data_IF_566152910677
#
_entry.id   IF_566152910677
#
_cell.length_a   1.000
_cell.length_b   1.000
_cell.length_c   1.000
_cell.angle_alpha   90.00
_cell.angle_beta   90.00
_cell.angle_gamma   90.00
#
_symmetry.space_group_name_H-M   'P 1'
#
loop_
_entity.id
_entity.type
_entity.pdbx_description
1 polymer ?
#
# COMPACT_ATOMS: atom_id res chain seq x y z
N UNK A 1 12.27 13.46 53.94
CA UNK A 1 11.53 14.73 52.85
C UNK A 1 12.66 13.91 51.82
N UNK A 2 11.76 12.82 51.42
CA UNK A 2 12.20 12.15 49.88
C UNK A 2 11.38 12.06 48.85
N UNK A 3 10.04 12.68 49.23
CA UNK A 3 8.93 12.43 48.37
C UNK A 3 9.09 13.39 46.96
N UNK A 4 10.08 14.05 46.79
CA UNK A 4 10.25 14.90 45.62
C UNK A 4 11.09 14.83 44.59
N UNK A 5 11.88 13.89 44.79
CA UNK A 5 12.97 13.36 43.99
C UNK A 5 12.29 12.39 43.16
N UNK A 6 11.57 11.05 43.70
CA UNK A 6 10.87 9.87 42.85
C UNK A 6 9.50 10.63 42.02
N UNK A 7 9.18 11.47 42.57
CA UNK A 7 7.84 12.67 41.87
C UNK A 7 8.37 13.00 40.61
N UNK A 8 9.84 13.75 40.72
CA UNK A 8 10.37 14.46 39.99
C UNK A 8 11.33 13.27 39.05
N UNK A 9 11.51 12.26 39.33
CA UNK A 9 12.05 10.67 38.27
C UNK A 9 10.74 10.33 37.67
N UNK A 10 9.89 9.86 38.51
CA UNK A 10 8.55 9.52 37.54
C UNK A 10 7.88 10.77 36.44
N UNK A 11 7.96 12.22 37.08
CA UNK A 11 7.51 12.99 35.57
C UNK A 11 8.29 13.27 34.88
N UNK A 12 9.88 13.25 35.00
CA UNK A 12 11.25 12.84 34.10
C UNK A 12 11.03 11.72 32.81
N UNK A 13 10.86 10.68 33.66
CA UNK A 13 10.88 9.54 33.16
C UNK A 13 9.50 9.12 32.07
N UNK A 14 8.02 9.64 32.59
CA UNK A 14 6.90 9.92 32.12
C UNK A 14 7.07 10.85 30.69
N UNK A 15 7.58 11.95 31.09
CA UNK A 15 8.21 13.18 30.01
C UNK A 15 9.68 12.30 29.18
N UNK A 16 10.24 11.69 29.42
CA UNK A 16 11.16 11.14 28.58
C UNK A 16 10.37 9.67 27.55
N UNK A 17 9.62 9.07 28.53
CA UNK A 17 8.63 8.05 27.75
C UNK A 17 7.93 9.07 26.53
N UNK A 18 6.81 9.73 26.77
CA UNK A 18 6.29 10.84 26.07
C UNK A 18 7.08 11.36 24.81
N UNK A 19 8.25 11.83 25.17
CA UNK A 19 9.00 12.55 24.44
C UNK A 19 9.73 11.80 23.38
N UNK A 20 9.93 10.32 24.08
CA UNK A 20 10.66 9.08 23.10
C UNK A 20 9.69 8.74 22.14
N UNK A 21 8.08 9.11 22.09
CA UNK A 21 7.08 8.93 21.23
C UNK A 21 7.46 10.06 20.07
N UNK A 22 8.72 10.47 20.34
CA UNK A 22 9.49 11.38 18.85
C UNK A 22 9.28 10.12 17.81
N UNK A 23 8.19 9.87 17.35
CA UNK A 23 7.46 9.85 16.13
C UNK A 23 9.32 8.98 15.41
N UNK A 24 9.25 7.70 15.87
CA UNK A 24 10.27 6.47 15.19
C UNK A 24 9.63 6.12 14.20
N UNK A 25 10.10 6.30 12.99
CA UNK A 25 10.13 6.10 11.65
C UNK A 25 9.35 4.53 11.53
N UNK A 26 7.90 4.27 11.34
CA UNK A 26 7.78 2.77 11.49
C UNK A 26 9.12 1.96 10.00
N UNK A 27 9.67 0.70 10.37
CA UNK A 27 10.11 0.30 9.51
C UNK A 27 9.27 -1.07 8.97
N UNK A 28 8.89 -1.00 8.16
CA UNK A 28 8.27 -2.47 7.81
C UNK A 28 9.25 -3.10 7.75
N UNK A 29 8.74 -4.77 7.80
CA UNK A 29 9.33 -5.65 7.34
C UNK A 29 9.29 -5.66 5.72
N UNK A 30 9.93 -6.62 5.22
CA UNK A 30 10.14 -6.73 3.60
C UNK A 30 8.73 -8.13 3.42
N UNK A 31 7.92 -7.97 2.46
CA UNK A 31 6.84 -8.61 2.07
C UNK A 31 6.55 -8.84 0.69
N UNK A 32 6.00 -9.70 0.45
CA UNK A 32 5.10 -10.18 -0.87
C UNK A 32 3.86 -10.41 -0.99
N UNK A 33 3.04 -10.38 -1.31
CA UNK A 33 1.12 -10.70 -1.84
C UNK A 33 0.97 -9.69 -0.92
N UNK A 34 1.09 -8.68 -0.76
CA UNK A 34 0.66 -7.67 0.15
C UNK A 34 -0.39 -7.22 -0.78
N UNK A 35 -1.01 -5.90 0.19
CA UNK A 35 -2.08 -4.75 -0.58
C UNK A 35 -1.54 -3.85 -0.47
N UNK A 36 -2.01 -2.98 -1.29
CA UNK A 36 -1.87 -1.56 -0.92
C UNK A 36 -3.05 -0.60 -2.05
N UNK A 37 -3.51 0.36 -1.39
CA UNK A 37 -4.23 1.36 -2.06
C UNK A 37 -3.48 2.52 -1.67
N UNK A 38 -4.48 3.91 -2.58
CA UNK A 38 -3.80 5.26 -2.31
C UNK A 38 -5.35 6.02 -2.07
N UNK A 39 -5.58 6.41 -0.92
CA UNK A 39 -6.29 7.22 -0.46
C UNK A 39 -6.13 8.48 -0.54
N UNK A 40 -6.16 9.99 -0.44
CA UNK A 40 -5.84 10.99 -0.63
C UNK A 40 -4.53 11.42 -0.92
N UNK A 41 -3.35 11.72 -0.08
CA UNK A 41 -2.06 11.57 -0.29
C UNK A 41 -1.44 10.12 0.43
N UNK A 42 -1.98 9.22 1.32
CA UNK A 42 -1.25 8.26 1.52
C UNK A 42 -1.34 6.92 0.40
N UNK A 43 -0.56 6.04 0.42
CA UNK A 43 -0.06 5.03 0.01
C UNK A 43 -0.25 4.03 1.11
N UNK A 44 -1.58 3.55 1.37
CA UNK A 44 -1.81 2.66 2.49
C UNK A 44 -1.49 1.43 1.90
N UNK A 45 -0.35 0.48 2.53
CA UNK A 45 0.18 -1.11 2.75
C UNK A 45 -0.19 -1.75 3.67
N UNK A 46 -1.11 -3.13 3.75
CA UNK A 46 -1.18 -4.12 4.18
C UNK A 46 -1.23 -5.18 4.06
N UNK A 47 -1.10 -6.47 5.21
CA UNK A 47 -1.45 -8.10 5.16
C UNK A 47 0.18 -8.12 4.09
N UNK A 48 -0.02 -9.52 3.53
CA UNK A 48 1.18 -10.17 2.57
C UNK A 48 1.99 -10.82 3.69
N UNK A 49 2.64 -11.67 3.18
CA UNK A 49 4.03 -12.73 3.72
C UNK A 49 5.11 -11.71 4.00
N UNK A 50 5.35 -11.48 5.32
CA UNK A 50 6.94 -11.35 5.66
C UNK A 50 8.52 -12.21 5.75
N UNK A 51 9.29 -11.49 5.81
CA UNK A 51 10.56 -12.73 5.57
C UNK A 51 10.74 -12.81 7.68
N UNK A 52 9.99 -11.62 8.42
CA UNK A 52 10.50 -12.02 9.70
C UNK A 52 9.00 -12.65 10.44
N UNK A 53 7.87 -12.75 10.00
CA UNK A 53 6.83 -13.34 11.09
C UNK A 53 6.01 -14.00 9.67
N UNK A 54 5.29 -15.16 10.56
CA UNK A 54 4.02 -15.82 9.22
C UNK A 54 2.90 -15.19 9.19
N UNK A 55 2.91 -14.09 10.83
CA UNK A 55 1.54 -13.42 10.29
C UNK A 55 1.46 -12.40 10.86
N UNK A 56 1.23 -10.90 9.91
CA UNK A 56 0.84 -9.44 10.46
C UNK A 56 -0.15 -8.87 10.19
N UNK A 57 -0.93 -8.08 10.53
CA UNK A 57 -1.79 -7.18 11.41
C UNK A 57 -1.73 -6.00 11.12
N UNK A 58 -0.47 -5.28 10.60
CA UNK A 58 -0.36 -3.69 10.28
C UNK A 58 -0.92 -3.40 9.01
N UNK A 59 -1.79 -1.98 9.80
CA UNK A 59 -1.65 -1.13 8.13
C UNK A 59 -0.62 0.36 9.02
N UNK A 60 -0.43 0.48 7.49
CA UNK A 60 0.87 1.55 7.47
C UNK A 60 0.65 1.95 6.21
N UNK A 61 1.32 3.84 6.24
CA UNK A 61 1.72 4.38 5.06
C UNK A 61 2.78 5.06 4.50
N UNK A 62 2.83 5.25 3.36
CA UNK A 62 3.93 6.35 2.73
C UNK A 62 2.93 7.91 2.87
N UNK A 63 3.62 8.46 3.01
CA UNK A 63 3.02 10.11 2.91
C UNK A 63 3.18 10.49 1.75
N UNK A 64 2.23 10.29 0.73
CA UNK A 64 2.62 10.99 -0.77
C UNK A 64 2.50 12.63 -1.18
N UNK A 65 2.29 13.82 0.43
CA UNK A 65 2.27 14.92 0.51
C UNK A 65 3.50 15.71 0.34
N UNK A 66 4.71 14.78 0.87
CA UNK A 66 5.83 15.36 0.83
C UNK A 66 6.96 14.61 -0.23
N UNK A 67 8.19 15.48 -0.57
CA UNK A 67 8.74 15.18 -1.49
C UNK A 67 9.82 13.96 -0.33
N UNK A 68 10.01 12.82 -1.14
CA UNK A 68 10.64 12.17 -0.56
C UNK A 68 11.93 10.79 -1.59
N UNK A 69 13.28 10.27 -1.79
CA UNK A 69 13.90 9.40 -2.10
C UNK A 69 13.76 8.15 -1.59
N UNK A 70 13.98 7.65 -2.60
CA UNK A 70 13.50 5.82 -2.23
C UNK A 70 14.87 5.49 -0.89
N UNK A 71 15.80 6.37 -0.75
CA UNK A 71 16.66 5.60 0.45
C UNK A 71 16.12 6.31 1.34
N UNK A 72 15.16 7.38 1.36
CA UNK A 72 14.93 7.88 3.20
C UNK A 72 13.45 7.91 3.01
N UNK A 73 12.66 6.55 3.38
CA UNK A 73 11.37 6.96 3.27
C UNK A 73 10.96 6.97 4.72
N UNK A 74 9.87 7.58 4.44
CA UNK A 74 9.11 7.68 6.44
C UNK A 74 7.51 6.85 6.75
N UNK A 75 7.97 5.69 6.49
CA UNK A 75 6.53 4.99 7.00
C UNK A 75 5.73 5.61 7.91
N UNK A 76 4.82 5.25 8.24
CA UNK A 76 3.89 5.64 8.98
C UNK A 76 2.79 4.80 9.74
N UNK A 77 2.62 3.87 10.78
CA UNK A 77 1.88 2.89 11.00
C UNK A 77 0.48 3.56 12.04
N UNK A 78 -0.35 2.77 11.46
CA UNK A 78 -1.93 2.96 12.23
C UNK A 78 -2.51 2.01 12.96
N UNK A 79 -2.16 2.56 14.62
CA UNK A 79 -2.17 0.81 15.28
C UNK A 79 -3.78 0.63 15.45
N UNK A 80 -4.87 1.62 15.20
CA UNK A 80 -5.87 1.33 15.32
C UNK A 80 -6.22 0.89 14.00
N UNK A 81 -5.92 0.63 12.81
CA UNK A 81 -5.96 0.24 11.08
C UNK A 81 -5.95 -1.12 11.23
N UNK A 82 -5.40 -1.78 12.27
CA UNK A 82 -4.74 -3.50 12.32
C UNK A 82 -5.63 -4.32 11.50
N UNK A 83 -5.52 -4.54 11.23
CA UNK A 83 -6.02 -5.27 10.17
C UNK A 83 -6.99 -6.99 11.48
N UNK A 84 -8.09 -7.40 10.89
CA UNK A 84 -8.73 -8.31 12.61
C UNK A 84 -8.11 -9.70 12.18
N UNK A 85 -7.69 -9.75 10.42
CA UNK A 85 -7.41 -11.11 9.96
C UNK A 85 -5.77 -10.79 9.03
N UNK A 86 -4.78 -12.45 8.90
CA UNK A 86 -3.96 -12.37 7.98
C UNK A 86 -4.91 -12.47 6.76
N UNK A 87 -4.00 -12.14 5.90
CA UNK A 87 -4.36 -12.29 4.33
C UNK A 87 -3.15 -12.15 3.33
N UNK A 88 -3.40 -12.79 2.57
CA UNK A 88 -2.16 -12.83 1.21
C UNK A 88 -2.86 -13.35 -0.10
N UNK A 89 -2.50 -12.55 -0.75
CA UNK A 89 -2.72 -13.34 -2.67
C UNK A 89 -4.57 -13.13 -2.63
N UNK A 90 -4.74 -11.64 -1.75
CA UNK A 90 -6.32 -10.86 -1.97
C UNK A 90 -6.48 -10.42 -2.74
N UNK A 91 -7.75 -9.73 -3.16
CA UNK A 91 -7.71 -8.48 -4.17
C UNK A 91 -8.63 -7.10 -3.02
N UNK A 92 -8.05 -6.44 -3.67
CA UNK A 92 -8.42 -5.35 -2.67
C UNK A 92 -9.38 -3.96 -3.62
N UNK A 93 -10.42 -3.39 -3.20
CA UNK A 93 -10.85 -2.47 -4.25
C UNK A 93 -10.82 -0.98 -3.09
N UNK A 94 -11.00 0.08 -3.80
CA UNK A 94 -11.28 0.91 -2.95
C UNK A 94 -12.41 1.82 -3.82
N UNK A 95 -13.58 1.89 -2.82
CA UNK A 95 -14.82 2.51 -2.73
C UNK A 95 -14.83 4.25 -3.71
N UNK A 96 -15.43 4.51 -4.73
CA UNK A 96 -15.43 5.37 -5.46
C UNK A 96 -15.60 6.54 -5.03
N UNK A 97 -16.00 6.59 -3.19
CA UNK A 97 -15.92 7.87 -2.45
C UNK A 97 -15.19 8.22 -1.87
N UNK A 98 -13.70 7.25 -1.94
CA UNK A 98 -12.41 6.96 -1.32
C UNK A 98 -12.64 7.02 0.19
N UNK A 99 -13.62 6.22 0.61
CA UNK A 99 -14.06 6.52 2.11
C UNK A 99 -13.70 4.69 2.60
N UNK A 100 -13.73 4.03 1.60
CA UNK A 100 -13.92 2.57 2.25
C UNK A 100 -12.90 1.23 1.41
N UNK A 101 -12.05 0.64 1.78
CA UNK A 101 -11.49 -0.37 1.41
C UNK A 101 -11.93 -1.64 1.12
N UNK A 102 -12.69 -2.29 0.17
CA UNK A 102 -12.98 -3.30 0.37
C UNK A 102 -11.92 -4.47 0.10
N UNK A 103 -11.72 -5.74 1.06
CA UNK A 103 -10.44 -6.67 1.16
C UNK A 103 -11.44 -8.23 0.79
N UNK A 104 -10.97 -8.38 -0.32
CA UNK A 104 -11.97 -9.74 -0.72
C UNK A 104 -11.01 -10.97 -0.91
N UNK A 105 -11.34 -12.07 -0.54
CA UNK A 105 -10.68 -13.02 -0.37
C UNK A 105 -9.55 -13.48 -0.13
N UNK A 106 -8.43 -14.27 -0.72
CA UNK A 106 -7.30 -14.53 -0.34
C UNK A 106 -7.13 -15.63 0.51
N UNK A 107 -5.87 -16.24 1.05
CA UNK A 107 -5.65 -16.98 2.15
C UNK A 107 -6.03 -16.22 3.53
N UNK A 108 -6.66 -16.69 4.07
CA UNK A 108 -7.26 -15.81 5.69
C UNK A 108 -6.98 -16.68 6.52
N UNK A 109 -6.55 -15.98 7.52
CA UNK A 109 -6.14 -16.30 8.68
C UNK A 109 -6.69 -15.63 10.13
N UNK A 110 -7.19 -16.36 10.72
CA UNK A 110 -8.05 -15.97 11.92
C UNK A 110 -6.74 -14.89 12.72
N UNK A 111 -6.71 -13.67 12.92
CA UNK A 111 -5.70 -13.40 14.30
C UNK A 111 -5.45 -14.10 15.80
N UNK A 112 -6.56 -14.48 16.37
CA UNK A 112 -6.79 -14.82 17.80
C UNK A 112 -6.04 -16.34 17.83
N UNK A 113 -6.56 -17.34 16.65
CA UNK A 113 -6.40 -18.67 16.52
C UNK A 113 -5.48 -19.27 15.86
N UNK A 114 -5.32 -17.94 15.04
CA UNK A 114 -4.10 -18.24 13.63
C UNK A 114 -4.86 -20.14 12.57
N UNK A 115 -5.65 -20.22 13.08
CA UNK A 115 -6.44 -21.07 11.22
C UNK A 115 -6.83 -20.09 10.45
N UNK A 116 -7.15 -21.34 9.47
CA UNK A 116 -7.80 -20.41 8.18
C UNK A 116 -9.15 -20.01 8.35
N UNK A 117 -9.73 -19.03 8.03
CA UNK A 117 -11.05 -18.76 8.40
C UNK A 117 -11.62 -18.03 7.46
N UNK A 118 -12.70 -18.59 6.85
CA UNK A 118 -13.20 -18.37 5.57
C UNK A 118 -14.98 -17.74 5.84
N UNK A 119 -15.30 -17.74 7.41
CA UNK A 119 -16.47 -17.43 7.40
C UNK A 119 -16.91 -16.00 6.79
N UNK A 120 -15.88 -15.23 6.74
CA UNK A 120 -16.52 -13.81 5.74
C UNK A 120 -15.18 -13.70 5.09
N UNK A 121 -15.80 -13.63 3.33
CA UNK A 121 -14.51 -13.46 2.92
C UNK A 121 -14.46 -11.92 2.46
N UNK A 122 -15.67 -11.21 2.65
CA UNK A 122 -15.09 -9.52 2.83
C UNK A 122 -15.28 -8.96 4.22
N UNK A 123 -13.77 -7.64 3.89
CA UNK A 123 -13.82 -6.93 5.02
C UNK A 123 -13.68 -5.75 4.24
N UNK A 124 -14.27 -4.90 5.28
CA UNK A 124 -14.48 -3.36 4.70
C UNK A 124 -13.68 -2.53 5.97
N UNK A 125 -12.71 -1.70 5.18
CA UNK A 125 -11.96 -0.81 5.72
C UNK A 125 -12.26 0.76 5.72
N UNK A 126 -13.20 1.70 7.03
CA UNK A 126 -13.35 2.77 6.68
C UNK A 126 -12.36 3.32 7.27
N UNK A 127 -11.79 4.40 6.15
CA UNK A 127 -11.18 5.34 6.51
C UNK A 127 -10.91 6.01 7.41
N UNK A 128 -11.77 7.31 7.36
CA UNK A 128 -12.58 7.88 7.96
C UNK A 128 -12.34 7.81 9.55
N UNK A 129 -12.68 6.22 10.23
CA UNK A 129 -12.85 6.03 11.25
C UNK A 129 -11.67 5.23 11.15
N UNK A 130 -11.02 4.66 10.61
CA UNK A 130 -9.58 4.14 10.79
C UNK A 130 -10.12 3.03 11.40
N UNK A 131 -11.26 1.85 10.82
CA UNK A 131 -11.67 0.67 11.35
C UNK A 131 -12.24 0.07 10.46
N UNK A 132 -11.92 -1.28 10.34
CA UNK A 132 -12.55 -2.89 9.60
C UNK A 132 -13.76 -3.16 10.42
N UNK A 133 -14.40 -3.79 9.19
CA UNK A 133 -15.56 -4.41 9.85
C UNK A 133 -15.77 -5.38 8.57
N UNK A 134 -16.62 -6.56 9.33
CA UNK A 134 -17.30 -7.39 8.07
C UNK A 134 -18.85 -6.69 7.40
N UNK A 135 -18.89 -7.00 6.64
CA UNK A 135 -20.53 -6.30 6.29
C UNK A 135 -21.10 -8.00 6.34
N UNK A 136 -21.96 -7.77 6.80
CA UNK A 136 -23.44 -8.67 6.40
C UNK A 136 -23.82 -8.55 4.82
N UNK A 137 -23.39 -9.66 3.93
CA UNK A 137 -23.85 -9.77 3.12
C UNK A 137 -25.01 -10.90 2.19
N UNK A 138 -25.85 -10.08 1.70
CA UNK A 138 -27.16 -11.24 0.99
C UNK A 138 -26.42 -11.65 -0.20
N UNK A 139 -27.78 -12.33 -1.07
CA UNK A 139 -27.15 -12.99 -2.09
C UNK A 139 -26.62 -14.23 -2.34
N UNK A 140 -25.89 -14.21 -3.07
CA UNK A 140 -25.64 -16.23 -3.18
C UNK A 140 -24.40 -16.49 -2.24
N UNK A 141 -24.26 -17.40 -2.11
CA UNK A 141 -22.74 -18.17 -1.11
C UNK A 141 -21.97 -18.46 -2.31
N UNK A 142 -21.08 -17.85 -2.41
CA UNK A 142 -19.37 -17.48 -3.16
C UNK A 142 -18.67 -18.06 -2.84
N UNK A 143 -18.21 -19.35 -3.26
CA UNK A 143 -16.57 -20.04 -2.45
C UNK A 143 -15.82 -18.87 -2.01
N UNK A 144 -14.52 -19.34 -0.97
CA UNK A 144 -13.43 -19.04 -1.25
C UNK A 144 -12.29 -18.65 -2.19
N UNK A 145 -12.09 -17.26 -2.57
CA UNK A 145 -11.25 -17.80 -3.76
C UNK A 145 -9.41 -16.26 -3.25
N UNK A 146 -8.91 -16.91 -3.97
CA UNK A 146 -7.17 -16.54 -4.31
C UNK A 146 -6.87 -16.15 -5.26
N UNK A 147 -6.13 -15.40 -5.44
CA UNK A 147 -5.32 -14.80 -6.81
C UNK A 147 -6.27 -14.35 -7.78
N UNK A 148 -7.00 -13.60 -7.05
CA UNK A 148 -8.36 -12.49 -7.76
C UNK A 148 -7.65 -11.03 -7.79
N UNK A 149 -8.15 -10.81 -8.89
CA UNK A 149 -8.55 -8.94 -8.71
C UNK A 149 -9.42 -8.48 -8.38
N UNK A 150 -10.20 -7.54 -7.88
CA UNK A 150 -11.54 -6.86 -8.42
C UNK A 150 -11.40 -5.52 -9.06
N UNK A 151 -12.33 -5.51 -9.51
CA UNK A 151 -12.84 -3.48 -10.31
C UNK A 151 -13.86 -3.27 -9.53
N UNK A 152 -14.12 -1.71 -9.51
CA UNK A 152 -15.84 -1.34 -9.47
C UNK A 152 -15.79 -0.65 -10.04
N UNK A 153 -17.01 -0.48 -10.77
CA UNK A 153 -17.46 0.32 -12.14
C UNK A 153 -18.38 1.70 -11.30
N UNK A 154 -18.10 2.43 -12.29
CA UNK A 154 -20.16 3.59 -11.71
C UNK A 154 -20.70 3.43 -11.06
N UNK A 155 -21.36 2.12 -11.70
CA UNK A 155 -22.39 1.93 -10.39
C UNK A 155 -22.12 0.99 -9.31
N UNK A 156 -21.08 0.94 -8.80
CA UNK A 156 -20.55 0.77 -7.69
C UNK A 156 -20.44 -0.69 -7.23
N UNK A 157 -20.51 -1.45 -8.27
CA UNK A 157 -20.49 -2.67 -8.74
C UNK A 157 -18.71 -3.49 -8.58
N UNK A 158 -18.68 -4.20 -7.39
CA UNK A 158 -17.56 -4.77 -8.02
C UNK A 158 -17.29 -6.05 -8.66
N UNK A 159 -16.08 -5.97 -9.65
CA UNK A 159 -16.43 -7.48 -10.38
C UNK A 159 -15.44 -8.24 -10.29
N UNK A 160 -14.95 -9.84 -9.92
CA UNK A 160 -14.40 -10.60 -9.33
C UNK A 160 -14.37 -11.78 -10.37
N UNK A 161 -13.38 -12.03 -11.00
CA UNK A 161 -13.21 -13.18 -12.47
C UNK A 161 -12.77 -14.33 -11.76
N UNK A 162 -12.96 -15.23 -11.79
CA UNK A 162 -12.51 -16.65 -11.75
C UNK A 162 -11.61 -16.94 -10.54
N UNK A 163 -10.41 -17.23 -10.38
CA UNK A 163 -9.48 -17.52 -9.22
C UNK A 163 -9.10 -18.94 -8.94
N UNK A 164 -8.40 -18.99 -7.70
CA UNK A 164 -8.05 -20.70 -7.07
C UNK A 164 -8.81 -20.87 -5.70
N UNK A 165 -9.69 -21.71 -5.75
CA UNK A 165 -9.98 -22.13 -4.25
C UNK A 165 -9.26 -23.13 -3.99
N UNK A 166 -8.69 -22.64 -3.15
CA UNK A 166 -7.69 -23.70 -2.28
C UNK A 166 -8.88 -25.11 -1.43
N UNK A 167 -8.79 -26.23 -1.76
CA UNK A 167 -9.55 -26.61 -1.35
C UNK A 167 -9.06 -27.62 -0.26
N UNK A 168 -7.33 -27.82 -0.36
CA UNK A 168 -6.29 -28.60 0.75
C UNK A 168 -5.42 -27.50 0.70
N UNK A 169 -5.26 -26.60 1.96
CA UNK A 169 -4.28 -25.35 2.27
C UNK A 169 -3.17 -26.03 2.85
N UNK A 170 -3.07 -27.04 3.51
CA UNK A 170 -1.49 -27.87 3.49
C UNK A 170 -0.70 -28.26 2.07
N UNK A 171 -1.35 -28.63 1.44
CA UNK A 171 -0.82 -29.42 -0.03
C UNK A 171 -0.94 -28.51 -1.22
N UNK A 172 -1.81 -26.75 -0.39
CA UNK A 172 -1.49 -25.90 -1.52
C UNK A 172 -2.70 -26.33 -2.58
N UNK A 173 -3.77 -27.36 -2.92
CA UNK A 173 -4.55 -27.69 -3.55
C UNK A 173 -5.84 -27.13 -4.28
N UNK A 174 -6.46 -27.41 -4.87
CA UNK A 174 -7.65 -26.85 -5.55
C UNK A 174 -7.82 -26.71 -7.04
N UNK A 175 -9.30 -26.02 -7.14
CA UNK A 175 -9.20 -25.81 -8.56
C UNK A 175 -9.61 -24.29 -9.45
N UNK A 176 -9.58 -23.75 -10.14
CA UNK A 176 -9.53 -22.83 -11.10
C UNK A 176 -10.72 -22.46 -11.37
N UNK A 177 -11.99 -21.26 -11.28
CA UNK A 177 -12.73 -20.96 -11.90
C UNK A 177 -12.95 -20.01 -12.95
N UNK A 178 -13.92 -20.03 -13.37
CA UNK A 178 -14.27 -18.91 -14.26
C UNK A 178 -15.67 -18.37 -14.66
N UNK A 179 -16.13 -18.38 -12.90
CA UNK A 179 -17.39 -17.47 -12.76
C UNK A 179 -16.76 -16.19 -12.44
N UNK A 180 -18.19 -15.15 -13.10
CA UNK A 180 -17.87 -13.91 -12.75
C UNK A 180 -19.23 -13.60 -11.68
N UNK A 181 -18.40 -12.94 -10.43
CA UNK A 181 -18.99 -12.71 -9.30
C UNK A 181 -18.89 -11.38 -9.21
N UNK A 182 -19.90 -10.46 -8.24
CA UNK A 182 -20.78 -9.43 -8.41
C UNK A 182 -20.66 -9.17 -6.85
N UNK A 183 -20.18 -8.04 -6.28
CA UNK A 183 -20.85 -7.32 -5.15
C UNK A 183 -21.18 -5.79 -5.11
N UNK A 184 -22.35 -5.65 -4.90
CA UNK A 184 -23.32 -4.37 -5.30
C UNK A 184 -22.87 -4.17 -3.81
N UNK A 185 -21.95 -2.82 -3.67
CA UNK A 185 -21.60 -1.99 -2.40
C UNK A 185 -22.49 -1.33 -1.96
N UNK A 186 -23.92 -1.13 -2.24
CA UNK A 186 -24.96 0.09 -2.35
C UNK A 186 -26.17 -1.05 -1.43
N UNK A 187 -26.59 -1.98 -1.93
CA UNK A 187 -27.38 -3.07 -1.45
C UNK A 187 -26.34 -4.36 -0.76
N UNK A 188 -24.90 -4.03 -0.54
CA UNK A 188 -24.35 -5.39 0.11
C UNK A 188 -24.71 -6.76 -0.27
N UNK A 189 -24.98 -6.68 -1.77
CA UNK A 189 -25.25 -7.95 -2.68
C UNK A 189 -24.17 -8.74 -2.90
N UNK A 190 -23.71 -10.08 -3.15
CA UNK A 190 -23.11 -10.50 -3.94
C UNK A 190 -23.72 -11.55 -4.54
N UNK A 191 -23.82 -11.50 -5.99
CA UNK A 191 -24.32 -12.20 -6.98
C UNK A 191 -23.23 -12.98 -8.09
N UNK A 192 -23.39 -14.35 -8.18
CA UNK A 192 -23.05 -14.63 -9.30
C UNK A 192 -23.40 -14.73 -10.84
N UNK A 193 -23.03 -14.13 -11.56
CA UNK A 193 -23.77 -13.41 -13.01
C UNK A 193 -23.51 -15.38 -13.47
N UNK A 194 -25.35 -15.14 -14.14
CA UNK A 194 -25.41 -16.59 -15.14
C UNK A 194 -24.44 -15.73 -16.21
N UNK A 195 -23.70 -15.83 -16.72
CA UNK A 195 -23.43 -15.70 -18.23
C UNK A 195 -22.90 -17.24 -18.75
N UNK A 196 -23.40 -17.63 -20.64
CA UNK A 196 -23.31 -18.79 -20.76
C UNK A 196 -22.01 -18.26 -22.31
N UNK A 197 -22.16 -17.43 -22.92
CA UNK A 197 -21.30 -17.44 -24.00
C UNK A 197 -20.31 -16.83 -23.54
N UNK A 198 -19.11 -16.97 -24.66
CA UNK A 198 -17.50 -16.50 -24.53
C UNK A 198 -17.01 -16.83 -23.13
N UNK A 199 -17.14 -17.77 -22.29
CA UNK A 199 -16.92 -17.70 -21.05
C UNK A 199 -15.33 -17.83 -21.00
N UNK A 200 -14.51 -17.09 -20.55
CA UNK A 200 -12.98 -18.09 -20.75
C UNK A 200 -12.51 -18.77 -19.83
N UNK A 201 -11.28 -19.24 -19.99
CA UNK A 201 -10.99 -20.37 -19.44
C UNK A 201 -10.38 -20.54 -18.37
N UNK A 202 -10.96 -21.59 -17.31
CA UNK A 202 -10.66 -21.14 -15.82
C UNK A 202 -9.34 -20.71 -15.73
N UNK A 203 -8.96 -19.73 -14.58
CA UNK A 203 -7.68 -18.64 -14.75
C UNK A 203 -7.65 -18.00 -13.36
N UNK A 204 -6.35 -17.35 -12.64
CA UNK A 204 -6.12 -16.82 -11.64
C UNK A 204 -4.75 -16.21 -12.05
N UNK A 205 -4.25 -15.31 -11.08
CA UNK A 205 -3.33 -14.34 -11.60
C UNK A 205 -2.88 -13.70 -12.17
N UNK A 206 -4.04 -12.99 -12.97
CA UNK A 206 -4.21 -12.30 -14.16
C UNK A 206 -3.84 -10.77 -13.36
N UNK A 207 -4.17 -9.58 -13.95
CA UNK A 207 -4.46 -8.29 -13.72
C UNK A 207 -5.50 -8.07 -14.32
N UNK A 208 -6.26 -6.88 -13.40
CA UNK A 208 -7.98 -6.23 -14.29
C UNK A 208 -7.43 -5.08 -14.12
N UNK A 209 -8.09 -4.26 -15.34
CA UNK A 209 -8.30 -2.66 -14.97
C UNK A 209 -9.86 -2.37 -15.57
N UNK A 210 -10.22 -1.63 -15.44
CA UNK A 210 -11.37 -0.67 -15.35
C UNK A 210 -11.81 0.18 -16.31
N UNK A 211 -11.72 0.07 -17.93
CA UNK A 211 -11.40 1.82 -18.64
C UNK A 211 -13.05 2.44 -18.27
N UNK A 212 -13.08 3.46 -18.76
CA UNK A 212 -14.21 4.49 -18.78
C UNK A 212 -15.24 4.24 -19.27
N UNK A 213 -15.73 3.65 -20.00
CA UNK A 213 -16.58 2.94 -20.95
C UNK A 213 -16.85 1.24 -20.02
N UNK A 214 -16.51 0.95 -18.72
CA UNK A 214 -17.29 -0.01 -18.07
C UNK A 214 -16.76 -1.36 -18.81
N UNK A 215 -15.27 -1.42 -19.97
CA UNK A 215 -14.85 -2.77 -20.14
C UNK A 215 -13.60 -3.03 -19.42
N UNK A 216 -13.87 -3.85 -19.07
CA UNK A 216 -13.14 -4.81 -17.71
C UNK A 216 -11.55 -5.31 -18.62
N UNK A 217 -10.64 -5.01 -18.96
CA UNK A 217 -9.40 -5.44 -19.33
C UNK A 217 -8.41 -6.47 -18.40
N UNK A 218 -8.57 -7.69 -18.85
CA UNK A 218 -7.66 -8.85 -18.55
C UNK A 218 -6.81 -9.33 -18.66
N UNK A 219 -5.62 -8.99 -18.37
CA UNK A 219 -4.27 -9.34 -18.99
C UNK A 219 -3.41 -10.62 -17.94
N UNK A 220 -2.74 -11.88 -18.94
CA UNK A 220 -1.92 -12.53 -18.23
C UNK A 220 -2.51 -13.87 -17.20
N UNK A 221 -1.50 -14.11 -16.28
CA UNK A 221 -2.17 -15.32 -15.25
C UNK A 221 -1.91 -16.34 -15.91
N UNK A 222 -2.24 -17.15 -15.36
CA UNK A 222 -2.53 -19.16 -15.46
C UNK A 222 -3.96 -19.38 -15.81
N UNK A 223 -4.15 -20.45 -16.96
CA UNK A 223 -5.06 -21.24 -17.02
C UNK A 223 -4.89 -22.57 -16.58
N UNK A 224 -6.14 -23.22 -16.83
CA UNK A 224 -6.27 -24.78 -16.98
C UNK A 224 -5.98 -25.29 -18.32
N UNK A 225 -4.84 -26.17 -18.19
CA UNK A 225 -4.48 -26.86 -19.49
C UNK A 225 -5.82 -27.99 -20.15
N UNK A 226 -6.30 -28.45 -19.06
CA UNK A 226 -7.41 -29.57 -19.79
C UNK A 226 -8.48 -29.87 -18.21
N UNK A 227 -9.65 -29.96 -18.25
CA UNK A 227 -10.62 -30.43 -17.31
C UNK A 227 -9.92 -31.58 -16.63
N UNK A 228 -9.79 -32.18 -16.82
CA UNK A 228 -8.95 -33.40 -16.25
C UNK A 228 -7.34 -33.55 -15.58
N UNK A 229 -6.58 -32.18 -16.21
CA UNK A 229 -5.38 -32.61 -15.57
C UNK A 229 -5.23 -31.47 -14.46
N UNK A 230 -4.41 -31.40 -13.27
CA UNK A 230 -3.98 -30.67 -12.96
C UNK A 230 -2.46 -29.25 -12.99
N UNK A 231 -2.68 -29.68 -14.28
CA UNK A 231 -1.63 -28.61 -14.53
C UNK A 231 -1.90 -27.33 -15.36
N UNK A 232 -1.10 -26.23 -15.14
CA UNK A 232 -1.88 -24.98 -15.59
C UNK A 232 -0.96 -24.38 -16.40
N UNK A 233 -0.89 -23.17 -17.42
CA UNK A 233 0.07 -22.77 -18.33
C UNK A 233 -0.49 -21.44 -18.11
N UNK A 234 0.79 -20.33 -18.66
CA UNK A 234 0.34 -18.68 -19.02
C UNK A 234 -0.41 -18.95 -19.76
N UNK A 235 -1.31 -17.67 -19.91
CA UNK A 235 -2.05 -17.04 -20.61
C UNK A 235 -1.10 -16.46 -21.31
N UNK A 236 -1.21 -16.28 -22.72
CA UNK A 236 -0.90 -15.92 -23.83
C UNK A 236 -1.28 -14.34 -23.66
N UNK A 237 0.19 -13.24 -23.17
CA UNK A 237 0.19 -12.34 -22.85
C UNK A 237 -0.75 -11.00 -24.30
N UNK A 238 -1.00 -11.70 -25.16
CA UNK A 238 -1.13 -10.94 -26.04
C UNK A 238 -2.87 -11.24 -26.50
N UNK A 239 -3.22 -12.61 -25.94
CA UNK A 239 -4.81 -12.90 -25.77
C UNK A 239 -5.33 -11.85 -24.48
N UNK A 240 -6.04 -10.27 -25.02
CA UNK A 240 -6.42 -9.83 -23.52
C UNK A 240 -8.21 -10.46 -23.66
N UNK A 241 -8.46 -10.69 -22.42
CA UNK A 241 -9.89 -10.97 -22.16
C UNK A 241 -10.57 -9.44 -22.07
N UNK A 242 -11.44 -8.99 -22.44
CA UNK A 242 -12.68 -8.07 -22.20
C UNK A 242 -13.66 -8.56 -21.41
N UNK A 243 -13.90 -7.54 -20.52
CA UNK A 243 -15.88 -7.71 -20.49
C UNK A 243 -16.47 -6.59 -20.20
N UNK A 244 -17.67 -6.96 -20.71
CA UNK A 244 -18.47 -5.52 -20.84
C UNK A 244 -19.94 -5.72 -19.57
N UNK A 245 -19.28 -4.32 -19.27
CA UNK A 245 -20.24 -4.25 -17.47
C UNK A 245 -21.70 -3.88 -17.70
N UNK A 246 -21.85 -3.09 -19.42
CA UNK A 246 -23.16 -3.32 -19.53
C UNK A 246 -23.92 -3.94 -20.02
N UNK A 247 -23.12 -4.76 -20.87
CA UNK A 247 -24.30 -6.09 -21.97
C UNK A 247 -23.70 -7.73 -20.91
N UNK A 248 -22.91 -7.24 -20.07
CA UNK A 248 -22.42 -8.80 -19.35
C UNK A 248 -21.97 -9.88 -20.05
N UNK A 249 -21.15 -9.09 -21.57
CA UNK A 249 -20.78 -9.61 -22.54
C UNK A 249 -18.93 -10.05 -22.69
N UNK A 250 -18.58 -11.65 -22.60
CA UNK A 250 -17.07 -11.78 -23.10
C UNK A 250 -16.88 -11.33 -24.48
N UNK A 251 -15.66 -10.91 -24.49
CA UNK A 251 -14.83 -10.80 -25.87
C UNK A 251 -13.61 -10.95 -25.86
N UNK A 252 -13.04 -11.06 -27.07
CA UNK A 252 -11.20 -10.83 -26.66
C UNK A 252 -10.61 -9.93 -27.52
N UNK A 253 -9.43 -9.62 -27.67
CA UNK A 253 -8.52 -8.84 -28.45
C UNK A 253 -7.40 -9.47 -28.41
N UNK A 254 -6.85 -9.65 -29.92
CA UNK A 254 -5.14 -9.95 -29.79
C UNK A 254 -4.46 -8.69 -29.70
N UNK A 255 -4.19 -8.04 -28.96
CA UNK A 255 -2.96 -7.21 -28.84
C UNK A 255 -1.47 -7.39 -29.98
N UNK A 256 -1.07 -6.22 -30.64
CA UNK A 256 -0.25 -6.37 -31.52
C UNK A 256 1.24 -5.55 -30.89
N UNK A 257 2.15 -4.97 -31.47
CA UNK A 257 3.11 -4.61 -31.18
C UNK A 257 4.30 -5.22 -31.07
N UNK A 258 4.84 -4.52 -29.66
CA UNK A 258 6.12 -5.66 -29.36
C UNK A 258 5.99 -6.90 -28.79
N UNK A 259 6.95 -7.65 -28.78
CA UNK A 259 7.09 -9.40 -27.78
C UNK A 259 6.83 -9.19 -26.61
N UNK A 260 6.46 -9.35 -25.89
CA UNK A 260 6.24 -9.36 -24.25
C UNK A 260 5.88 -10.46 -23.79
N UNK A 261 7.22 -11.00 -22.37
CA UNK A 261 6.31 -12.77 -22.33
C UNK A 261 5.71 -12.69 -21.58
N UNK A 262 4.93 -14.07 -21.96
CA UNK A 262 3.43 -14.20 -20.42
C UNK A 262 3.81 -14.24 -19.27
N UNK A 263 3.03 -14.28 -18.23
CA UNK A 263 3.86 -13.83 -16.97
C UNK A 263 2.68 -13.87 -15.47
N UNK A 264 3.10 -14.10 -14.52
CA UNK A 264 2.25 -14.25 -13.67
C UNK A 264 2.81 -13.31 -12.04
N UNK A 265 2.38 -12.89 -11.25
CA UNK A 265 2.51 -12.36 -10.54
C UNK A 265 3.19 -10.66 -10.57
N UNK A 266 2.76 -10.50 -11.37
CA UNK A 266 3.38 -8.82 -11.85
C UNK A 266 1.80 -8.16 -11.69
N UNK A 267 2.24 -6.85 -11.56
CA UNK A 267 0.80 -5.75 -11.37
C UNK A 267 0.87 -4.68 -12.76
N UNK A 268 -0.05 -4.52 -12.78
CA UNK A 268 -1.01 -3.25 -13.75
C UNK A 268 -1.17 -1.96 -13.41
N UNK A 269 -1.36 -1.04 -13.91
CA UNK A 269 -2.05 0.40 -13.63
C UNK A 269 -2.14 1.03 -14.85
N UNK A 270 -3.65 1.35 -14.52
CA UNK A 270 -4.11 2.35 -15.46
C UNK A 270 -4.20 3.41 -15.33
N UNK A 271 -4.23 4.41 -17.03
CA UNK A 271 -3.40 6.07 -16.78
C UNK A 271 -5.04 6.67 -17.18
N UNK A 272 -5.39 7.66 -16.98
CA UNK A 272 -6.67 8.17 -17.40
C UNK A 272 -6.69 8.63 -18.59
N UNK A 273 -5.53 8.04 -19.67
CA UNK A 273 -5.31 8.51 -20.70
C UNK A 273 -5.45 7.26 -21.50
N UNK A 274 -5.84 6.16 -20.78
CA UNK A 274 -6.00 4.68 -21.69
C UNK A 274 -4.69 4.04 -21.70
N UNK A 275 -3.98 4.00 -21.22
CA UNK A 275 -2.48 3.19 -21.17
C UNK A 275 -2.88 2.47 -20.16
N UNK A 276 -2.53 1.18 -20.17
CA UNK A 276 -2.06 0.12 -19.12
C UNK A 276 -0.51 0.00 -19.06
N UNK A 277 0.07 0.33 -18.28
CA UNK A 277 1.57 -0.51 -17.69
C UNK A 277 1.65 -1.39 -17.14
N UNK A 278 2.27 -2.40 -17.33
CA UNK A 278 2.67 -3.72 -16.46
C UNK A 278 3.93 -3.66 -15.79
N UNK A 279 4.41 -4.00 -14.79
CA UNK A 279 5.39 -3.93 -14.03
C UNK A 279 5.91 -5.54 -13.47
N UNK A 280 6.80 -5.98 -13.52
CA UNK A 280 7.30 -7.57 -13.29
C UNK A 280 6.95 -8.62 -13.55
N UNK A 281 6.81 -9.65 -12.69
CA UNK A 281 6.16 -10.97 -12.51
C UNK A 281 7.22 -12.40 -12.68
N UNK A 282 6.92 -12.57 -13.15
CA UNK A 282 7.88 -14.15 -13.59
C UNK A 282 6.83 -15.01 -14.12
N UNK A 283 7.44 -16.14 -14.74
CA UNK A 283 7.39 -17.19 -15.81
C UNK A 283 6.40 -18.20 -14.89
N UNK A 284 6.01 -19.05 -14.92
CA UNK A 284 4.59 -20.41 -14.30
C UNK A 284 6.07 -21.47 -14.23
N UNK A 285 6.30 -21.88 -13.35
CA UNK A 285 6.73 -23.44 -12.87
C UNK A 285 5.76 -23.64 -11.79
N UNK A 286 6.07 -25.16 -11.68
CA UNK A 286 5.35 -25.71 -9.90
C UNK A 286 6.51 -25.47 -8.82
N UNK A 287 7.62 -25.31 -8.76
CA UNK A 287 8.04 -24.42 -7.51
C UNK A 287 8.62 -23.15 -7.83
N UNK A 288 8.63 -22.52 -6.59
CA UNK A 288 9.30 -21.14 -6.60
C UNK A 288 10.74 -21.03 -7.04
N UNK A 289 11.45 -21.90 -6.84
CA UNK A 289 12.83 -22.34 -7.02
C UNK A 289 12.90 -22.12 -8.48
N UNK A 290 12.12 -22.58 -9.23
CA UNK A 290 12.11 -22.52 -10.87
C UNK A 290 11.49 -21.68 -11.42
N UNK A 291 10.99 -20.70 -10.79
CA UNK A 291 10.70 -18.67 -11.57
C UNK A 291 11.59 -18.27 -11.80
N UNK A 292 11.50 -17.91 -13.66
CA UNK A 292 12.15 -17.57 -14.22
C UNK A 292 11.75 -15.72 -14.42
N UNK A 293 13.06 -14.83 -14.41
CA UNK A 293 12.68 -12.77 -15.09
C UNK A 293 11.58 -13.32 -16.21
N UNK A 294 11.05 -12.41 -16.63
CA UNK A 294 10.39 -12.21 -17.44
C UNK A 294 10.73 -10.83 -18.61
N UNK A 295 10.76 -11.13 -19.53
CA UNK A 295 11.40 -9.87 -20.69
C UNK A 295 9.67 -9.07 -21.37
N UNK A 296 9.85 -7.83 -22.17
CA UNK A 296 10.61 -6.83 -20.72
C UNK A 296 10.03 -6.79 -19.35
N UNK A 297 10.48 -6.30 -18.42
CA UNK A 297 9.99 -6.21 -16.91
C UNK A 297 9.33 -5.18 -17.01
N UNK A 298 9.08 -4.35 -17.72
CA UNK A 298 8.17 -3.10 -17.82
C UNK A 298 7.34 -2.97 -19.48
N UNK A 299 6.31 -2.92 -19.22
CA UNK A 299 5.67 -2.47 -20.81
C UNK A 299 4.79 -2.15 -20.73
N UNK A 300 3.99 -1.49 -22.28
CA UNK A 300 3.01 -0.56 -21.68
C UNK A 300 1.52 -1.09 -22.92
N UNK A 301 0.66 -1.05 -22.96
CA UNK A 301 -0.57 -1.80 -23.84
C UNK A 301 -1.43 0.11 -23.84
N UNK A 302 -1.44 0.37 -25.25
CA UNK A 302 -2.10 1.17 -25.82
C UNK A 302 -3.76 0.66 -26.02
N UNK A 303 -4.54 0.76 -25.00
CA UNK A 303 -5.75 0.55 -25.33
C UNK A 303 -7.19 1.67 -25.88
N UNK A 304 -6.79 2.75 -26.57
CA UNK A 304 -6.83 3.36 -27.49
C UNK A 304 -7.03 3.19 -28.45
N UNK A 305 -6.94 2.43 -29.35
CA UNK A 305 -5.95 1.62 -30.42
C UNK A 305 -7.28 0.02 -30.93
N UNK A 306 -7.78 0.11 -31.53
CA UNK A 306 -9.09 -0.88 -32.11
C UNK A 306 -8.24 -2.29 -32.24
N UNK A 307 -6.96 -2.43 -32.61
CA UNK A 307 -6.46 -3.37 -31.46
C UNK A 307 -5.52 -2.83 -31.01
N UNK A 308 -5.84 -3.54 -29.58
CA UNK A 308 -4.64 -2.60 -28.52
C UNK A 308 -3.20 -2.91 -29.01
N UNK A 309 -2.36 -2.31 -28.31
CA UNK A 309 -0.86 -2.37 -29.04
C UNK A 309 0.47 -2.33 -27.65
N UNK A 310 1.04 -3.58 -27.42
CA UNK A 310 2.01 -3.42 -26.36
C UNK A 310 3.37 -2.75 -26.93
N UNK A 311 3.72 -1.75 -26.42
CA UNK A 311 5.18 -1.19 -26.74
C UNK A 311 6.20 -0.91 -25.94
N UNK A 312 7.15 -0.64 -25.60
CA UNK A 312 8.29 -0.52 -24.74
C UNK A 312 8.86 0.58 -24.50
N UNK A 313 8.53 1.03 -23.72
CA UNK A 313 8.80 2.56 -23.07
C UNK A 313 10.45 2.78 -23.39
N UNK A 314 10.94 3.70 -24.17
CA UNK A 314 12.06 3.76 -24.46
C UNK A 314 13.04 3.74 -23.49
N UNK A 315 12.96 4.24 -21.79
CA UNK A 315 13.92 4.71 -20.85
C UNK A 315 13.49 3.67 -19.58
N UNK A 316 13.12 2.19 -20.80
CA UNK A 316 12.27 1.45 -18.83
C UNK A 316 13.41 0.19 -18.64
N UNK A 317 14.44 0.74 -19.95
CA UNK A 317 15.83 -0.08 -19.25
C UNK A 317 16.96 0.87 -18.73
N UNK A 318 17.18 2.13 -18.54
CA UNK A 318 17.83 2.94 -17.74
C UNK A 318 17.57 2.69 -16.42
N UNK A 319 18.22 2.53 -15.30
CA UNK A 319 18.52 2.66 -13.71
C UNK A 319 16.67 1.79 -13.43
N UNK A 320 16.63 0.91 -14.33
CA UNK A 320 15.41 -0.41 -14.05
C UNK A 320 15.64 -0.79 -12.66
N UNK A 321 14.49 -1.40 -11.74
CA UNK A 321 14.64 -2.14 -10.85
C UNK A 321 15.12 -3.54 -11.51
N UNK A 322 15.23 -4.28 -10.26
CA UNK A 322 15.45 -6.13 -10.32
C UNK A 322 14.38 -6.84 -10.77
N UNK A 323 14.63 -7.89 -11.66
CA UNK A 323 12.95 -8.68 -12.17
C UNK A 323 12.65 -8.66 -10.55
N UNK A 324 11.55 -8.57 -10.03
CA UNK A 324 10.56 -8.28 -8.87
C UNK A 324 9.31 -9.56 -9.13
N UNK A 325 9.00 -10.13 -8.44
CA UNK A 325 7.47 -10.20 -8.35
C UNK A 325 6.36 -10.39 -6.62
N UNK A 326 5.48 -10.07 -7.07
CA UNK A 326 4.48 -10.40 -5.75
C UNK A 326 4.81 -8.90 -4.87
N UNK A 327 4.83 -8.04 -5.78
CA UNK A 327 5.10 -6.85 -5.18
C UNK A 327 3.57 -6.08 -5.53
N UNK A 328 3.75 -4.71 -5.21
CA UNK A 328 2.42 -4.00 -5.44
C UNK A 328 2.81 -2.71 -6.58
N UNK A 329 1.86 -2.19 -6.95
CA UNK A 329 2.28 -1.08 -8.13
C UNK A 329 0.79 0.24 -8.15
N UNK A 330 1.00 1.05 -8.02
CA UNK A 330 0.00 1.99 -7.69
C UNK A 330 0.14 3.24 -8.68
N UNK A 331 -0.94 4.31 -9.08
CA UNK A 331 -0.69 5.17 -9.80
C UNK A 331 -0.77 6.77 -8.83
N UNK A 332 -0.28 7.08 -8.73
CA UNK A 332 -0.73 8.95 -8.36
C UNK A 332 0.48 9.23 -8.93
N UNK A 333 -0.32 10.62 -9.39
CA UNK A 333 -0.06 11.47 -10.37
C UNK A 333 0.44 11.18 -11.88
N UNK A 334 1.74 11.44 -11.94
CA UNK A 334 2.57 10.76 -12.88
C UNK A 334 3.60 9.85 -13.11
N UNK A 335 3.48 9.50 -11.20
CA UNK A 335 4.36 8.20 -10.83
C UNK A 335 3.34 6.95 -10.77
N UNK A 336 3.94 6.11 -11.49
CA UNK A 336 3.78 4.41 -11.28
C UNK A 336 4.42 4.34 -9.68
N UNK A 337 4.29 3.52 -8.72
CA UNK A 337 4.82 3.54 -7.25
C UNK A 337 4.40 2.21 -7.27
N UNK A 338 6.07 1.72 -7.23
CA UNK A 338 6.14 0.05 -6.98
C UNK A 338 6.44 0.18 -5.34
N UNK A 339 5.91 -1.16 -4.82
CA UNK A 339 6.30 -1.66 -3.48
C UNK A 339 6.56 -2.72 -3.42
N UNK A 340 7.98 -3.45 -2.14
CA UNK A 340 8.50 -4.93 -1.76
C UNK A 340 7.95 -5.53 -2.36
N UNK A 341 7.91 -6.89 -2.82
CA UNK A 341 8.10 -7.76 -3.38
C UNK A 341 9.44 -8.48 -3.29
N UNK A 342 9.35 -9.83 -4.38
CA UNK A 342 10.74 -10.75 -3.55
C UNK A 342 11.79 -10.32 -5.10
N UNK A 343 12.71 -10.37 -5.17
CA UNK A 343 13.91 -10.54 -6.42
C UNK A 343 14.02 -12.05 -6.88
N UNK A 344 13.88 -11.85 -7.93
CA UNK A 344 14.02 -13.15 -8.61
C UNK A 344 15.44 -13.80 -8.83
N UNK A 345 16.71 -13.15 -8.85
CA UNK A 345 17.31 -14.12 -9.33
C UNK A 345 18.15 -14.16 -7.85
N UNK A 346 18.08 -13.59 -6.68
CA UNK A 346 18.61 -13.59 -5.41
C UNK A 346 17.27 -14.36 -4.73
N UNK A 347 16.15 -14.82 -4.79
CA UNK A 347 15.45 -15.09 -4.05
C UNK A 347 15.32 -14.47 -2.35
N UNK A 348 15.48 -12.96 -2.29
CA UNK A 348 15.39 -12.08 -1.16
C UNK A 348 14.37 -11.52 -1.16
N UNK A 349 13.40 -11.10 -0.14
CA UNK A 349 12.54 -9.83 -0.06
C UNK A 349 13.13 -8.83 -0.14
N UNK A 350 12.51 -7.74 -0.66
CA UNK A 350 12.51 -6.52 -0.22
C UNK A 350 11.85 -5.81 -0.13
N UNK A 351 12.38 -4.04 0.46
CA UNK A 351 11.35 -3.35 1.40
C UNK A 351 11.56 -2.05 0.35
N UNK A 352 12.34 -2.25 -0.78
CA UNK A 352 12.52 -0.77 -1.41
C UNK A 352 11.19 -0.21 -2.10
N UNK A 353 11.17 0.72 -2.82
CA UNK A 353 10.18 1.24 -3.38
C UNK A 353 10.89 1.74 -4.19
N UNK A 354 10.66 1.64 -5.76
CA UNK A 354 10.70 1.99 -7.18
C UNK A 354 9.36 2.81 -7.59
N UNK A 355 10.14 3.95 -8.60
CA UNK A 355 9.18 4.70 -8.71
C UNK A 355 9.63 5.13 -10.26
N UNK A 356 8.58 4.88 -11.49
CA UNK A 356 8.75 5.23 -12.63
C UNK A 356 7.51 6.29 -13.13
N UNK A 357 8.48 7.31 -13.77
CA UNK A 357 7.40 8.66 -14.23
C UNK A 357 7.26 8.54 -15.18
N UNK A 358 5.56 8.17 -15.63
CA UNK A 358 4.57 7.88 -16.79
C UNK A 358 4.99 9.24 -18.15
N UNK A 359 5.34 10.15 -17.47
CA UNK A 359 5.20 11.16 -18.79
C UNK A 359 6.70 11.27 -19.47
N UNK A 360 7.74 11.22 -18.46
CA UNK A 360 9.28 11.11 -19.31
C UNK A 360 9.62 9.61 -19.36
N UNK A 361 8.89 9.00 -19.14
CA UNK A 361 9.21 7.32 -19.36
C UNK A 361 10.64 6.88 -18.75
N UNK A 362 10.79 7.01 -17.87
CA UNK A 362 11.84 6.99 -16.66
C UNK A 362 11.88 6.64 -15.62
N UNK A 363 12.62 5.75 -15.27
CA UNK A 363 12.68 5.36 -13.74
C UNK A 363 13.86 6.13 -13.28
N UNK A 364 13.16 6.79 -11.95
CA UNK A 364 13.19 8.28 -10.75
C UNK A 364 13.53 7.55 -9.46
N UNK A 365 14.95 8.41 -9.04
CA UNK A 365 14.79 7.77 -6.96
C UNK A 365 13.97 8.59 -6.48
N UNK A 366 13.76 9.47 -7.08
CA UNK A 366 13.22 10.94 -6.13
C UNK A 366 11.81 11.20 -6.48
N UNK A 367 10.43 11.15 -5.61
CA UNK A 367 9.55 11.20 -5.89
C UNK A 367 9.16 12.88 -5.13
N UNK A 368 8.24 14.01 -6.16
CA UNK A 368 7.78 14.97 -6.24
C UNK A 368 6.50 15.60 -5.90
N UNK A 369 5.65 15.60 -5.14
CA UNK A 369 4.40 15.66 -5.66
C UNK A 369 3.71 17.13 -6.11
N UNK A 370 3.05 16.60 -6.73
CA UNK A 370 2.87 17.93 -7.98
C UNK A 370 2.07 18.76 -7.37
N UNK A 371 2.36 20.05 -7.62
CA UNK A 371 1.62 20.36 -6.83
C UNK A 371 0.22 21.62 -8.32
N UNK A 372 -0.95 21.51 -7.69
CA UNK A 372 -2.17 21.65 -8.57
C UNK A 372 -1.91 23.34 -8.98
N UNK A 373 -1.95 23.18 -10.38
CA UNK A 373 -1.59 24.23 -11.47
C UNK A 373 -2.82 24.92 -11.41
N UNK A 374 -2.71 25.99 -10.17
CA UNK A 374 -3.80 26.89 -10.43
C UNK A 374 -4.02 27.43 -11.88
N UNK A 375 -4.59 27.21 -12.93
CA UNK A 375 -4.37 28.09 -13.92
C UNK A 375 -5.15 28.50 -13.61
N UNK A 376 -5.16 29.89 -13.37
CA UNK A 376 -5.95 31.09 -13.58
C UNK A 376 -5.97 31.44 -15.31
N UNK A 377 -6.59 31.04 -16.07
CA UNK A 377 -6.76 31.77 -17.56
C UNK A 377 -7.00 33.08 -17.18
N UNK A 378 -5.85 33.75 -17.65
CA UNK A 378 -6.26 35.23 -18.35
C UNK A 378 -6.82 35.75 -19.48
N UNK A 379 -7.93 35.37 -19.78
CA UNK A 379 -9.03 35.89 -20.44
C UNK A 379 -9.37 36.96 -20.74
N UNK A 380 -8.97 38.17 -21.27
CA UNK A 380 -9.27 39.71 -21.55
C UNK A 380 -10.52 39.85 -22.04
N UNK A 381 -11.33 40.20 -21.02
CA UNK A 381 -12.62 41.13 -21.43
C UNK A 381 -13.12 42.23 -20.25
N UNK A 382 -13.57 43.07 -21.46
CA UNK A 382 -13.63 44.49 -21.12
C UNK A 382 -14.92 44.46 -20.50
N UNK A 383 -15.35 45.09 -19.38
CA UNK A 383 -16.38 45.56 -19.27
C UNK A 383 -16.56 46.03 -17.74
N UNK A 384 -16.77 47.39 -17.57
CA UNK A 384 -17.29 48.58 -16.79
C UNK A 384 -18.46 48.08 -15.38
N UNK A 385 -18.28 48.59 -14.31
CA UNK A 385 -18.92 47.67 -12.74
C UNK A 385 -20.01 48.04 -12.80
N UNK A 386 -21.08 47.28 -11.84
CA UNK A 386 -22.07 47.68 -11.14
C UNK A 386 -22.10 47.59 -10.17
N UNK A 387 -21.90 48.28 -8.74
CA UNK A 387 -21.61 47.57 -7.53
C UNK A 387 -22.92 47.05 -7.04
N UNK A 388 -23.08 45.83 -6.15
CA UNK A 388 -23.61 45.76 -5.13
C UNK A 388 -23.18 44.83 -3.95
N UNK A 389 -23.09 45.54 -2.71
CA UNK A 389 -22.63 44.60 -1.29
C UNK A 389 -22.60 43.60 -0.78
N UNK A 390 -21.71 42.96 -0.44
CA UNK A 390 -21.46 42.25 1.28
C UNK A 390 -21.34 40.83 1.19
N UNK A 391 -20.59 40.49 2.32
CA UNK A 391 -19.82 40.59 3.51
C UNK A 391 -18.37 39.92 3.28
N UNK A 392 -17.68 40.43 3.49
CA UNK A 392 -15.99 40.06 3.31
C UNK A 392 -15.51 38.86 4.79
N UNK A 393 -15.24 38.04 4.25
CA UNK A 393 -14.69 37.17 5.22
C UNK A 393 -12.87 37.15 5.59
N UNK A 394 -12.61 38.00 6.55
CA UNK A 394 -11.43 38.50 7.01
C UNK A 394 -10.42 37.47 6.45
N UNK A 395 -9.49 37.98 6.33
CA UNK A 395 -7.82 37.60 6.01
C UNK A 395 -7.60 37.80 7.32
N UNK A 396 -7.05 37.02 8.54
CA UNK A 396 -6.34 37.10 9.35
C UNK A 396 -4.57 36.99 8.70
N UNK A 397 -3.87 38.24 9.02
CA UNK A 397 -2.43 37.92 8.50
C UNK A 397 -1.95 37.19 9.55
N UNK A 398 -0.75 36.18 9.49
CA UNK A 398 0.00 35.36 10.23
C UNK A 398 0.99 36.57 10.98
N UNK A 399 0.45 36.21 12.47
CA UNK A 399 1.52 36.80 13.68
C UNK A 399 2.59 35.64 13.46
N UNK A 400 3.77 35.46 13.01
CA UNK A 400 4.69 34.97 12.89
C UNK A 400 5.90 35.47 14.50
N UNK A 401 5.16 35.21 15.63
CA UNK A 401 6.10 35.58 16.96
C UNK A 401 7.17 34.45 17.34
N UNK A 402 8.40 34.36 16.94
CA UNK A 402 9.62 33.58 17.21
C UNK A 402 9.41 32.40 18.28
N UNK A 403 9.21 31.38 18.41
CA UNK A 403 9.82 30.17 19.40
C UNK A 403 10.76 29.47 19.43
N UNK A 404 12.05 30.25 19.53
CA UNK A 404 13.76 30.33 20.08
C UNK A 404 14.16 30.70 21.38
N UNK A 405 13.24 31.13 22.01
CA UNK A 405 13.85 31.42 23.15
C UNK A 405 13.83 30.34 24.72
N UNK A 406 12.97 29.54 24.42
CA UNK A 406 12.82 28.37 25.10
C UNK A 406 13.20 27.75 25.58
N UNK A 407 14.43 26.92 24.44
CA UNK A 407 15.22 25.80 25.15
C UNK A 407 16.53 26.59 25.14
N UNK A 408 16.67 27.64 25.09
CA UNK A 408 17.85 28.14 25.37
C UNK A 408 17.84 28.51 27.07
N UNK A 409 16.99 29.19 27.44
CA UNK A 409 16.82 29.39 29.03
C UNK A 409 16.68 28.02 29.55
N UNK A 410 15.65 26.69 29.37
CA UNK A 410 15.75 25.43 29.94
C UNK A 410 17.16 25.04 30.23
N UNK A 411 18.12 24.97 28.81
CA UNK A 411 19.01 24.69 28.85
C UNK A 411 20.44 25.36 29.94
N UNK A 412 19.98 26.20 30.09
CA UNK A 412 21.35 27.43 30.30
C UNK A 412 20.49 26.76 32.27
N UNK A 413 19.48 27.16 32.47
CA UNK A 413 18.69 26.68 33.94
C UNK A 413 19.27 25.05 34.45
N UNK A 414 19.31 24.45 33.29
CA UNK A 414 19.74 23.05 34.02
C UNK A 414 21.18 23.07 34.03
N UNK A 415 22.42 23.36 33.36
CA UNK A 415 24.07 23.91 33.58
C UNK A 415 23.71 24.39 34.95
N UNK A 416 22.91 24.94 35.19
CA UNK A 416 23.46 26.12 36.48
C UNK A 416 23.09 25.20 37.94
N UNK A 417 22.29 24.22 37.79
CA UNK A 417 21.76 23.01 38.74
C UNK A 417 22.72 22.50 38.41
N UNK A 418 23.46 21.77 37.49
CA UNK A 418 24.68 20.89 37.44
C UNK A 418 25.91 21.58 38.13
N UNK A 419 26.12 22.84 37.98
CA UNK A 419 27.34 23.19 38.44
C UNK A 419 27.12 23.35 39.90
N UNK A 420 25.64 23.66 40.74
CA UNK A 420 25.60 23.63 42.29
C UNK A 420 26.06 22.51 42.64
N UNK A 421 25.41 21.69 41.87
CA UNK A 421 25.13 20.18 42.40
C UNK A 421 26.66 19.86 42.85
N UNK A 422 27.60 20.19 41.33
CA UNK A 422 29.23 19.56 41.36
C UNK A 422 29.76 19.92 42.69
N UNK A 423 29.66 21.94 43.05
CA UNK A 423 30.22 22.57 43.44
C UNK A 423 29.66 21.89 45.00
N UNK A 424 28.59 21.08 45.34
CA UNK A 424 28.35 21.11 46.98
C UNK A 424 29.04 19.58 47.36
N UNK A 425 29.63 18.45 46.05
CA UNK A 425 30.18 17.42 45.69
C UNK A 425 31.35 17.97 46.51
N UNK A 426 31.73 18.56 45.68
CA UNK A 426 33.59 19.30 45.99
C UNK A 426 33.50 19.78 47.30
N UNK A 427 32.74 20.63 47.70
CA UNK A 427 32.81 21.05 49.39
C UNK A 427 32.83 19.94 49.91
N UNK A 428 31.96 18.91 49.93
CA UNK A 428 31.15 17.87 51.10
C UNK A 428 33.09 16.88 50.91
N UNK A 429 33.45 16.66 50.05
CA UNK A 429 34.90 16.22 49.49
C UNK A 429 36.31 16.79 50.63
N UNK A 430 36.16 18.28 50.57
CA UNK A 430 37.12 18.59 51.14
C UNK A 430 36.59 19.03 52.73
N UNK A 431 35.65 18.83 53.25
CA UNK A 431 35.35 18.62 54.46
C UNK A 431 35.87 17.44 55.35
N UNK A 432 35.71 16.33 54.06
CA UNK A 432 36.35 15.09 54.65
C UNK A 432 37.89 14.97 55.03
N UNK A 433 38.40 15.71 54.31
CA UNK A 433 40.12 15.51 54.26
C UNK A 433 40.55 16.62 55.37
N UNK A 434 40.09 17.10 56.26
CA UNK A 434 40.57 17.52 57.64
C UNK A 434 40.44 16.30 58.36
N UNK A 435 41.91 16.47 59.36
CA UNK A 435 42.59 15.25 60.23
C UNK A 435 41.74 16.21 61.42
N UNK A 436 41.28 15.65 62.17
CA UNK A 436 40.80 16.07 63.27
C UNK A 436 41.52 16.09 64.39
N UNK A 437 42.57 16.95 64.92
CA UNK A 437 43.15 17.06 66.29
C UNK A 437 42.89 16.35 67.23
N UNK A 438 42.84 15.54 67.93
CA UNK A 438 42.79 14.88 69.77
C UNK A 438 43.25 15.49 70.44
N UNK A 439 43.51 16.28 70.90
CA UNK A 439 43.64 17.07 71.91
C UNK A 439 42.96 16.36 73.55
N UNK A 440 44.07 15.08 74.13
CA UNK A 440 43.43 14.89 74.91
C UNK A 440 43.84 15.71 75.96
N UNK A 441 42.96 16.12 77.49
CA UNK A 441 43.13 16.03 78.44
C UNK A 441 43.11 15.59 79.69
N UNK A 442 43.84 15.36 80.44
CA UNK A 442 44.66 14.37 81.56
C UNK A 442 43.50 15.03 82.79
N UNK A 443 44.11 13.86 83.67
CA UNK A 443 43.50 14.05 84.95
C UNK A 443 43.84 12.77 85.88
N UNK A 444 44.91 12.95 86.56
CA UNK A 444 44.89 12.33 87.74
C UNK A 444 46.08 10.66 88.09
#
# INVERSE_FOLDING_TARGET
MFLPFELFKFIFCTLTLLLIDLVLCYNPPKRIYHNSEIIDDKLLIFSGWTNIADYTFELFYLDLSKPFDNNNLTWTLIPEGSLPIHTYQSATVLSLDNSTIYLIGGYMTNKITHNYDYSNLVYAYNYPTSAWSAPELGGDIVPPRQSIRGVIDNSRIIYIFGGFNATDLVNNTGDLYNDMNTLNTVSNTWTTLSISENIPIRCSHYTANILPNGIIVYIGGIEKVSSFAASFTLVNINQIKLFDTENLEWSYVNATGNEIDSRIYFTSVLTPDGYIFIFGGSTYAATNASLASVSPILAMLDTNKNSFEWSIPSGSEENSPPSIYGHTANLYNDYMIITFGINIDTRLYSSEVYLYNIKSNKWVTTFTPSKPSTTTGSSTATSNPVKTSSPEKKSSKSLAIGLVTGVGIAVLISFIFIAIFVFRIKRADQLRQRPDILEIPGSD
#
